data_IF_703585911454
#
_entry.id   IF_703585911454
#
_cell.length_a   1.000
_cell.length_b   1.000
_cell.length_c   1.000
_cell.angle_alpha   90.00
_cell.angle_beta   90.00
_cell.angle_gamma   90.00
#
_symmetry.space_group_name_H-M   'P 1'
#
loop_
_entity.id
_entity.type
_entity.pdbx_description
1 polymer ?
#
# COMPACT_ATOMS: atom_id res chain seq x y z
N UNK A 1 23.09 13.11 65.96
CA UNK A 1 21.71 12.93 65.79
C UNK A 1 21.28 12.11 64.57
N UNK A 2 20.39 11.11 64.48
CA UNK A 2 19.87 10.14 63.51
C UNK A 2 18.37 10.49 63.63
N UNK A 3 17.73 10.50 62.61
CA UNK A 3 15.93 10.03 62.29
C UNK A 3 15.84 9.18 61.30
N UNK A 4 16.01 8.04 60.76
CA UNK A 4 15.16 7.44 60.19
C UNK A 4 13.92 7.34 60.27
N UNK A 5 13.08 7.09 59.28
CA UNK A 5 11.41 7.42 59.59
C UNK A 5 11.28 6.29 58.22
N UNK A 6 11.56 5.55 58.31
CA UNK A 6 10.53 4.09 57.53
C UNK A 6 8.86 4.05 57.59
N UNK A 7 8.38 4.36 56.31
CA UNK A 7 6.79 3.82 56.16
C UNK A 7 6.84 2.74 55.27
N UNK A 8 6.24 1.79 55.84
CA UNK A 8 6.00 0.24 55.31
C UNK A 8 4.55 0.70 55.10
N UNK A 9 4.08 0.24 53.57
CA UNK A 9 3.08 -0.14 53.03
C UNK A 9 2.58 -1.50 52.81
N UNK A 10 1.84 -2.27 53.98
CA UNK A 10 1.37 -3.39 53.42
C UNK A 10 0.13 -2.66 52.48
N UNK A 11 0.31 -3.44 51.42
CA UNK A 11 -1.05 -4.05 50.81
C UNK A 11 -1.30 -5.33 50.52
N UNK A 12 -2.38 -5.73 51.16
CA UNK A 12 -3.30 -7.22 51.30
C UNK A 12 -3.87 -7.57 49.92
N UNK A 13 -3.22 -8.86 49.51
CA UNK A 13 -3.60 -9.97 48.57
C UNK A 13 -4.83 -10.31 48.56
N UNK A 14 -5.90 -9.88 47.80
CA UNK A 14 -7.23 -10.25 47.92
C UNK A 14 -7.51 -10.89 46.31
N UNK A 15 -7.34 -12.07 46.25
CA UNK A 15 -7.57 -13.54 45.25
C UNK A 15 -8.96 -13.24 45.00
N UNK A 16 -9.09 -12.38 43.61
CA UNK A 16 -10.25 -12.45 43.04
C UNK A 16 -10.62 -13.99 42.36
N UNK A 17 -11.64 -14.73 42.89
CA UNK A 17 -11.91 -15.53 41.81
C UNK A 17 -12.86 -15.19 40.87
N UNK A 18 -11.91 -15.57 39.20
CA UNK A 18 -12.75 -15.32 38.39
C UNK A 18 -13.63 -16.36 37.55
N UNK A 19 -14.26 -16.28 37.23
CA UNK A 19 -16.02 -17.11 36.50
C UNK A 19 -15.55 -17.61 35.57
N UNK A 20 -15.75 -18.88 35.35
CA UNK A 20 -15.61 -19.96 34.20
C UNK A 20 -16.35 -19.29 32.97
N UNK A 21 -15.70 -18.93 32.08
CA UNK A 21 -15.61 -18.56 30.73
C UNK A 21 -15.99 -19.72 29.98
N UNK A 22 -17.72 -20.20 29.83
CA UNK A 22 -18.01 -20.73 28.87
C UNK A 22 -17.04 -20.50 27.21
N UNK A 23 -16.58 -21.92 26.63
CA UNK A 23 -16.24 -21.34 25.18
C UNK A 23 -17.57 -21.66 24.07
N UNK A 24 -17.86 -20.31 23.58
CA UNK A 24 -19.00 -20.68 22.77
C UNK A 24 -17.93 -20.80 21.53
N UNK A 25 -18.62 -22.00 20.69
CA UNK A 25 -17.26 -22.24 19.46
C UNK A 25 -17.75 -21.20 18.49
N UNK A 26 -17.47 -20.02 17.84
CA UNK A 26 -17.25 -19.07 17.20
C UNK A 26 -16.68 -20.45 15.96
N UNK A 27 -17.97 -20.56 15.06
CA UNK A 27 -18.12 -21.40 13.93
C UNK A 27 -18.10 -20.10 12.91
N UNK A 28 -16.56 -20.31 12.70
CA UNK A 28 -16.10 -19.00 11.54
C UNK A 28 -16.46 -19.93 10.39
N UNK A 29 -17.25 -19.95 9.89
CA UNK A 29 -17.99 -20.35 8.41
C UNK A 29 -16.26 -19.40 6.89
N UNK A 30 -15.24 -19.96 7.18
CA UNK A 30 -14.06 -19.92 6.38
C UNK A 30 -13.95 -20.13 5.03
N UNK A 31 -14.44 -19.21 4.47
CA UNK A 31 -14.02 -18.39 3.04
C UNK A 31 -12.82 -18.79 2.84
N UNK A 32 -12.25 -19.64 2.46
CA UNK A 32 -10.61 -19.89 1.88
C UNK A 32 -10.25 -19.09 0.85
N UNK A 33 -9.90 -18.11 0.89
CA UNK A 33 -9.38 -17.15 -0.74
C UNK A 33 -8.82 -18.19 -1.80
N UNK A 34 -7.92 -19.36 -1.42
CA UNK A 34 -7.88 -20.24 -2.29
C UNK A 34 -8.91 -21.03 -3.05
N UNK A 35 -9.71 -21.61 -2.34
CA UNK A 35 -10.86 -22.28 -3.25
C UNK A 35 -11.29 -21.41 -4.24
N UNK A 36 -11.74 -19.99 -3.80
CA UNK A 36 -12.16 -18.96 -4.72
C UNK A 36 -11.71 -19.39 -6.34
N UNK A 37 -10.17 -18.91 -5.93
CA UNK A 37 -9.62 -18.42 -6.86
C UNK A 37 -9.29 -20.43 -8.03
N UNK A 38 -9.42 -21.13 -6.97
CA UNK A 38 -9.67 -22.59 -7.58
C UNK A 38 -10.85 -22.67 -8.37
N UNK A 39 -12.24 -21.94 -7.88
CA UNK A 39 -13.75 -22.61 -8.32
C UNK A 39 -13.48 -21.30 -10.21
N UNK A 40 -13.02 -20.56 -9.90
CA UNK A 40 -12.66 -19.51 -10.98
C UNK A 40 -11.80 -20.37 -12.71
N UNK A 41 -11.07 -20.99 -12.10
CA UNK A 41 -9.98 -21.54 -13.25
C UNK A 41 -10.81 -22.98 -13.12
N UNK A 42 -11.63 -23.78 -12.89
CA UNK A 42 -12.61 -24.55 -13.36
C UNK A 42 -13.34 -24.06 -14.58
N UNK A 43 -13.26 -23.98 -15.61
CA UNK A 43 -13.94 -23.63 -16.78
C UNK A 43 -15.01 -24.56 -17.04
N UNK A 44 -16.21 -24.29 -17.68
CA UNK A 44 -17.13 -25.24 -17.97
C UNK A 44 -16.60 -26.18 -18.82
N UNK A 45 -16.85 -27.89 -18.52
CA UNK A 45 -16.42 -28.71 -19.19
C UNK A 45 -17.16 -28.62 -20.36
N UNK A 46 -16.33 -28.55 -21.36
CA UNK A 46 -16.73 -29.18 -23.22
C UNK A 46 -17.32 -30.35 -22.69
N UNK A 47 -18.74 -30.43 -23.15
CA UNK A 47 -19.29 -31.39 -24.11
C UNK A 47 -18.37 -31.56 -25.27
N UNK A 48 -17.92 -32.26 -25.55
CA UNK A 48 -17.57 -32.54 -27.38
C UNK A 48 -17.38 -34.00 -26.84
N UNK A 49 -17.86 -34.99 -28.03
CA UNK A 49 -17.83 -35.75 -28.65
C UNK A 49 -17.40 -35.66 -30.37
N UNK A 50 -16.09 -35.32 -30.29
CA UNK A 50 -15.56 -35.37 -32.15
C UNK A 50 -14.50 -36.48 -32.06
N UNK A 51 -14.47 -36.64 -33.36
CA UNK A 51 -13.32 -38.21 -34.22
C UNK A 51 -12.07 -37.15 -34.20
N UNK A 52 -10.94 -38.45 -33.95
CA UNK A 52 -9.59 -38.29 -34.17
C UNK A 52 -9.39 -37.36 -35.45
N UNK A 53 -8.70 -36.32 -35.42
CA UNK A 53 -8.01 -35.41 -36.31
C UNK A 53 -6.26 -36.06 -35.75
N UNK A 54 -5.63 -36.40 -37.37
CA UNK A 54 -4.03 -36.78 -37.26
C UNK A 54 -3.23 -35.61 -36.59
N UNK A 55 -2.53 -36.54 -36.17
CA UNK A 55 -0.99 -35.61 -35.36
C UNK A 55 -0.63 -34.75 -36.20
N UNK A 56 -0.20 -33.37 -35.55
CA UNK A 56 0.86 -32.77 -36.21
C UNK A 56 1.66 -32.54 -34.94
N UNK A 57 2.70 -32.63 -35.21
CA UNK A 57 3.86 -32.00 -33.98
C UNK A 57 3.81 -30.72 -33.74
N UNK A 58 2.92 -30.69 -32.24
CA UNK A 58 3.06 -29.68 -31.48
C UNK A 58 4.81 -28.77 -31.20
N UNK A 59 4.58 -27.91 -31.09
CA UNK A 59 5.48 -26.44 -30.08
C UNK A 59 4.51 -26.85 -28.52
N UNK A 60 5.89 -27.70 -27.80
CA UNK A 60 5.25 -27.36 -25.95
C UNK A 60 5.17 -26.35 -25.47
N UNK A 61 4.44 -25.99 -24.82
CA UNK A 61 4.61 -25.32 -23.90
C UNK A 61 4.25 -23.59 -23.80
N UNK A 62 3.64 -23.16 -24.80
CA UNK A 62 2.96 -21.43 -24.93
C UNK A 62 1.77 -21.15 -24.09
N UNK A 63 0.83 -22.12 -24.09
CA UNK A 63 -0.13 -22.77 -23.53
C UNK A 63 0.08 -22.02 -21.65
N UNK A 64 0.54 -22.95 -20.90
CA UNK A 64 1.26 -22.94 -20.24
C UNK A 64 1.48 -21.65 -19.08
N UNK A 65 2.27 -20.91 -19.91
CA UNK A 65 2.75 -19.80 -19.24
C UNK A 65 1.73 -18.55 -18.96
N UNK A 66 0.69 -19.01 -20.17
CA UNK A 66 -0.38 -17.34 -20.06
C UNK A 66 -1.44 -17.66 -18.73
N UNK A 67 -2.05 -18.95 -18.44
CA UNK A 67 -2.72 -19.30 -17.63
C UNK A 67 -1.65 -19.27 -15.98
N UNK A 68 -0.79 -19.10 -16.24
CA UNK A 68 0.08 -19.36 -14.89
C UNK A 68 0.52 -17.57 -14.55
N UNK A 69 0.71 -16.86 -15.50
CA UNK A 69 1.34 -15.12 -15.48
C UNK A 69 -1.15 -14.44 -15.25
N UNK A 70 -1.75 -15.36 -15.80
CA UNK A 70 -3.32 -14.83 -15.51
C UNK A 70 -3.45 -15.19 -13.56
N UNK A 71 -3.29 -16.03 -13.12
CA UNK A 71 -3.35 -16.65 -11.72
C UNK A 71 -2.30 -15.63 -11.03
N UNK A 72 -1.07 -15.58 -11.28
CA UNK A 72 -0.49 -14.11 -10.70
C UNK A 72 -0.73 -12.98 -10.53
N UNK A 73 -1.38 -12.52 -11.71
CA UNK A 73 -1.78 -11.08 -11.60
C UNK A 73 -2.94 -11.36 -10.73
N UNK A 74 -4.03 -11.99 -10.82
CA UNK A 74 -5.43 -12.14 -10.06
C UNK A 74 -4.99 -12.00 -8.87
N UNK A 75 -4.23 -12.84 -8.30
CA UNK A 75 -3.26 -13.50 -6.96
C UNK A 75 -2.57 -11.37 -6.39
N UNK A 76 -1.87 -10.90 -6.85
CA UNK A 76 -1.64 -9.29 -6.73
C UNK A 76 -2.44 -8.74 -6.79
N UNK A 77 -3.48 -8.78 -7.72
CA UNK A 77 -4.52 -8.04 -7.37
C UNK A 77 -5.43 -7.84 -6.16
N UNK A 78 -6.00 -9.27 -5.98
CA UNK A 78 -6.27 -9.58 -4.87
C UNK A 78 -5.70 -9.35 -3.60
N UNK A 79 -4.27 -9.32 -3.36
CA UNK A 79 -3.62 -8.57 -2.45
C UNK A 79 -4.00 -7.56 -2.54
N UNK A 80 -3.07 -6.42 -3.91
CA UNK A 80 -4.02 -5.20 -3.82
C UNK A 80 -5.26 -4.22 -3.51
N UNK A 81 -6.08 -4.80 -3.59
CA UNK A 81 -7.93 -4.59 -2.62
C UNK A 81 -7.35 -4.63 -1.26
N UNK A 82 -7.09 -5.83 -0.84
CA UNK A 82 -6.84 -5.84 0.33
C UNK A 82 -6.15 -5.18 1.36
N UNK A 83 -5.00 -5.13 0.75
CA UNK A 83 -3.81 -3.95 1.25
C UNK A 83 -4.38 -2.12 1.18
N UNK A 84 -4.93 -2.27 -0.22
CA UNK A 84 -5.46 -0.65 -0.30
C UNK A 84 -6.60 -0.15 0.47
N UNK A 85 -7.91 -1.11 -0.03
CA UNK A 85 -9.35 -1.17 0.65
C UNK A 85 -9.12 -1.60 1.86
N UNK A 86 -8.99 -2.37 2.21
CA UNK A 86 -9.02 -3.07 3.76
C UNK A 86 -9.88 -4.46 3.72
N UNK A 87 -10.28 -4.54 2.45
CA UNK A 87 -11.03 -5.56 2.13
C UNK A 87 -10.52 -6.35 0.95
N UNK A 88 -11.52 -7.80 0.66
CA UNK A 88 -11.50 -8.32 -0.73
C UNK A 88 -12.01 -7.48 -1.55
N UNK A 89 -11.88 -7.90 -3.18
CA UNK A 89 -13.09 -7.54 -3.68
C UNK A 89 -14.33 -7.53 -3.90
N UNK A 90 -15.29 -6.32 -4.25
CA UNK A 90 -16.59 -6.92 -3.53
C UNK A 90 -17.38 -7.21 -5.43
N UNK A 91 -16.78 -6.63 -6.54
CA UNK A 91 -17.47 -7.34 -7.91
C UNK A 91 -16.85 -8.00 -8.46
N UNK A 92 -16.86 -9.04 -8.92
CA UNK A 92 -16.31 -10.42 -9.30
C UNK A 92 -16.05 -9.65 -10.85
N UNK A 93 -17.00 -9.04 -11.49
CA UNK A 93 -17.04 -8.55 -13.21
C UNK A 93 -15.66 -7.59 -13.02
N UNK A 94 -15.85 -6.48 -12.49
CA UNK A 94 -15.26 -5.50 -12.29
C UNK A 94 -13.29 -5.53 -11.77
N UNK A 95 -13.54 -7.04 -10.88
CA UNK A 95 -12.22 -7.21 -10.77
C UNK A 95 -11.77 -8.23 -11.39
N UNK A 96 -12.57 -9.03 -12.53
CA UNK A 96 -12.24 -9.75 -13.76
C UNK A 96 -11.52 -8.68 -15.17
N UNK A 97 -12.47 -8.18 -14.88
CA UNK A 97 -11.98 -6.56 -16.02
C UNK A 97 -10.30 -5.89 -15.87
N UNK A 98 -10.44 -6.00 -14.31
CA UNK A 98 -8.79 -5.19 -13.93
C UNK A 98 -7.74 -6.17 -14.23
N UNK A 99 -8.13 -8.10 -14.06
CA UNK A 99 -7.22 -9.16 -14.30
C UNK A 99 -6.82 -8.74 -15.73
N UNK A 100 -8.47 -9.08 -16.56
CA UNK A 100 -7.91 -9.11 -18.40
C UNK A 100 -6.83 -7.79 -18.75
N UNK A 101 -7.34 -6.63 -17.96
CA UNK A 101 -6.49 -5.52 -18.47
C UNK A 101 -4.96 -5.87 -17.93
N UNK A 102 -4.61 -6.14 -16.80
CA UNK A 102 -3.10 -6.63 -16.29
C UNK A 102 -2.32 -7.70 -17.61
N UNK A 103 -3.21 -8.70 -17.67
CA UNK A 103 -3.18 -9.48 -18.56
C UNK A 103 -2.66 -8.74 -20.29
N UNK A 104 -3.63 -8.13 -20.65
CA UNK A 104 -3.19 -7.29 -21.78
C UNK A 104 -2.02 -5.96 -21.59
N UNK A 105 -1.62 -6.16 -20.91
CA UNK A 105 -0.58 -5.33 -20.46
C UNK A 105 -0.45 -3.88 -19.78
N UNK A 106 -1.80 -3.80 -19.02
CA UNK A 106 -1.33 -2.45 -18.16
C UNK A 106 -0.74 -2.66 -16.85
N UNK A 107 -0.30 -1.76 -16.26
CA UNK A 107 0.74 -1.63 -15.56
C UNK A 107 0.04 -1.37 -13.79
N UNK A 108 0.93 -1.95 -13.13
CA UNK A 108 0.25 -1.91 -11.38
C UNK A 108 -0.12 -0.70 -11.16
N UNK A 109 1.05 0.43 -11.33
CA UNK A 109 0.72 1.78 -10.92
C UNK A 109 -0.45 2.21 -11.84
N UNK A 110 -0.95 2.08 -12.89
CA UNK A 110 -2.36 2.36 -13.25
C UNK A 110 -3.36 2.04 -12.69
N UNK A 111 -2.87 0.49 -12.16
CA UNK A 111 -4.28 0.13 -11.86
C UNK A 111 -4.68 0.71 -10.57
N UNK A 112 -3.16 0.64 -9.60
CA UNK A 112 -2.69 1.63 -8.11
C UNK A 112 -3.55 2.68 -7.90
N UNK A 113 -3.10 3.77 -9.21
CA UNK A 113 -3.66 5.11 -9.44
C UNK A 113 -4.87 5.07 -9.68
N UNK A 114 -5.69 4.22 -10.58
CA UNK A 114 -7.02 4.29 -10.52
C UNK A 114 -7.89 3.70 -9.12
N UNK A 115 -7.79 2.94 -8.70
CA UNK A 115 -8.38 2.77 -6.95
C UNK A 115 -7.91 3.90 -6.18
N UNK A 116 -6.95 4.26 -6.24
CA UNK A 116 -6.35 5.44 -4.99
C UNK A 116 -7.38 6.69 -5.36
N UNK A 117 -7.44 7.17 -6.09
CA UNK A 117 -7.95 8.19 -6.99
C UNK A 117 -9.79 8.07 -7.32
N UNK A 118 -9.98 6.62 -7.43
CA UNK A 118 -11.65 6.69 -7.03
C UNK A 118 -12.53 7.45 -6.99
N UNK A 119 -13.32 7.39 -7.09
CA UNK A 119 -15.40 7.52 -6.26
C UNK A 119 -15.05 6.73 -5.16
N UNK A 120 -14.86 5.78 -5.24
CA UNK A 120 -14.57 4.62 -4.15
C UNK A 120 -13.83 4.69 -3.01
N UNK A 121 -12.43 5.11 -3.25
CA UNK A 121 -11.48 5.12 -2.56
C UNK A 121 -11.93 6.90 -1.34
N UNK A 122 -12.31 7.83 -2.09
CA UNK A 122 -12.75 9.00 -1.52
C UNK A 122 -13.35 8.96 -0.84
N UNK A 123 -15.24 7.89 -0.99
CA UNK A 123 -15.85 7.26 -0.08
C UNK A 123 -15.10 6.72 1.29
N UNK A 124 -14.39 6.28 1.21
CA UNK A 124 -13.42 5.54 2.70
C UNK A 124 -12.44 6.68 3.28
N UNK A 125 -12.00 7.52 2.48
CA UNK A 125 -11.56 9.12 3.17
C UNK A 125 -12.58 10.06 3.88
N UNK A 126 -13.64 10.11 3.07
CA UNK A 126 -14.80 10.44 3.92
C UNK A 126 -15.29 9.74 5.00
N UNK A 127 -15.68 8.26 5.02
CA UNK A 127 -16.39 7.48 5.78
C UNK A 127 -15.54 7.29 7.05
N UNK A 128 -13.90 7.52 7.29
CA UNK A 128 -13.03 7.10 8.17
C UNK A 128 -12.30 8.23 8.66
N UNK A 129 -13.28 9.49 8.88
CA UNK A 129 -12.41 10.65 9.20
C UNK A 129 -11.12 10.34 10.68
N UNK A 130 -10.00 11.01 10.40
CA UNK A 130 -9.00 10.70 11.04
C UNK A 130 -8.11 9.94 11.21
N UNK A 131 -6.83 9.23 11.91
CA UNK A 131 -6.02 8.27 11.80
C UNK A 131 -5.65 8.06 13.50
N UNK A 132 -5.10 7.07 13.79
CA UNK A 132 -4.41 6.93 15.03
C UNK A 132 -3.52 7.36 15.04
N UNK A 133 -3.04 7.88 16.29
CA UNK A 133 -1.56 9.15 16.51
C UNK A 133 -0.41 7.95 16.36
N UNK A 134 -0.72 6.37 16.26
CA UNK A 134 0.49 5.57 15.37
C UNK A 134 0.52 5.22 14.40
N UNK A 135 -0.36 5.24 13.59
CA UNK A 135 -0.47 5.70 12.15
C UNK A 135 -0.33 6.88 11.35
N UNK A 136 -0.58 8.25 12.20
CA UNK A 136 0.29 9.57 12.19
C UNK A 136 1.57 9.70 12.06
N UNK A 137 2.18 8.92 13.16
CA UNK A 137 3.40 9.01 13.31
C UNK A 137 4.22 7.83 12.28
N UNK A 138 3.86 6.61 12.10
CA UNK A 138 4.30 6.23 10.95
C UNK A 138 4.46 6.66 9.62
N UNK A 139 2.90 7.33 9.35
CA UNK A 139 2.96 8.30 8.03
C UNK A 139 4.48 9.28 7.60
N UNK A 140 4.26 10.41 9.17
CA UNK A 140 5.03 11.47 9.41
C UNK A 140 6.48 11.24 9.06
N UNK A 141 7.07 10.11 9.64
CA UNK A 141 8.01 9.31 9.68
C UNK A 141 8.72 8.66 8.04
N UNK A 142 7.85 8.00 7.43
CA UNK A 142 7.52 7.82 5.97
C UNK A 142 8.07 8.44 5.31
N UNK A 143 6.98 9.65 5.19
CA UNK A 143 6.72 10.71 3.61
C UNK A 143 8.30 11.57 3.82
N UNK A 144 8.65 11.93 5.58
CA UNK A 144 9.79 12.41 5.78
C UNK A 144 11.25 11.96 4.96
N UNK A 145 11.17 10.75 5.23
CA UNK A 145 12.03 10.28 4.61
C UNK A 145 12.03 10.18 2.82
N UNK A 146 10.86 9.40 2.65
CA UNK A 146 10.80 9.57 1.28
C UNK A 146 11.15 11.32 0.59
N UNK A 147 10.93 11.80 1.40
CA UNK A 147 11.47 13.45 0.94
C UNK A 147 12.31 13.76 0.76
N UNK A 148 13.72 13.42 1.30
CA UNK A 148 14.74 13.15 1.52
C UNK A 148 15.45 12.58 0.33
N UNK A 149 14.76 11.68 -0.49
CA UNK A 149 15.19 10.87 -1.61
C UNK A 149 14.94 12.09 -2.67
N UNK A 150 14.53 12.97 -2.49
CA UNK A 150 13.53 13.92 -4.26
C UNK A 150 14.38 15.10 -4.07
N UNK A 151 14.58 15.66 -5.14
CA UNK A 151 15.33 16.60 -5.53
C UNK A 151 14.89 17.58 -5.05
N UNK A 152 13.89 17.56 -5.08
CA UNK A 152 13.03 19.11 -4.32
C UNK A 152 11.63 18.47 -3.43
N UNK A 153 11.13 18.79 -2.69
CA UNK A 153 10.07 18.92 -1.72
C UNK A 153 8.96 19.24 -2.58
N UNK A 154 7.78 17.99 -1.86
CA UNK A 154 6.93 18.46 -2.43
C UNK A 154 6.43 19.31 -1.67
N UNK A 155 5.68 20.35 -2.18
CA UNK A 155 4.57 21.80 -1.37
C UNK A 155 3.16 20.66 -1.41
N UNK A 156 2.86 20.33 0.03
CA UNK A 156 1.70 19.78 -0.03
C UNK A 156 0.45 21.23 0.40
N UNK A 157 -0.11 21.26 -0.30
CA UNK A 157 -1.28 22.05 -0.18
C UNK A 157 -2.01 22.63 1.00
N UNK A 158 -3.21 22.67 1.02
CA UNK A 158 -3.67 23.47 2.26
C UNK A 158 -4.83 22.08 2.13
N UNK A 159 -5.52 21.25 0.94
CA UNK A 159 -6.31 20.35 0.61
C UNK A 159 -5.40 19.04 0.38
N UNK A 160 -3.73 18.70 0.69
CA UNK A 160 -3.25 17.43 0.80
C UNK A 160 -3.83 16.30 1.94
N UNK A 161 -4.46 16.98 3.26
CA UNK A 161 -4.81 16.62 3.93
C UNK A 161 -6.26 16.09 4.08
N UNK A 162 -7.33 16.60 3.23
CA UNK A 162 -8.43 16.48 3.00
C UNK A 162 -8.60 14.96 1.85
N UNK A 163 -9.80 14.71 2.13
CA UNK A 163 -10.41 13.37 1.50
C UNK A 163 -10.46 14.63 -0.33
N UNK A 164 -10.60 12.91 -1.38
CA UNK A 164 -10.29 14.21 -3.03
C UNK A 164 -11.09 14.98 -3.03
N UNK A 165 -10.88 16.33 -3.70
CA UNK A 165 -12.50 16.64 -4.19
C UNK A 165 -13.16 16.15 -5.33
N UNK A 166 -14.83 16.58 -4.69
CA UNK A 166 -15.51 15.73 -5.95
C UNK A 166 -15.34 15.82 -7.72
N UNK A 167 -15.48 15.05 -8.59
CA UNK A 167 -15.24 14.95 -9.65
C UNK A 167 -16.40 16.33 -9.87
N UNK A 168 -15.71 17.21 -10.97
CA UNK A 168 -15.75 17.78 -11.55
C UNK A 168 -17.18 17.34 -12.55
N UNK A 169 -18.60 17.50 -12.55
CA UNK A 169 -19.27 17.07 -13.47
C UNK A 169 -19.29 17.62 -14.57
N UNK A 170 -19.05 17.17 -15.71
CA UNK A 170 -19.22 17.87 -17.19
C UNK A 170 -20.64 18.13 -17.32
N UNK A 171 -20.89 19.53 -16.64
CA UNK A 171 -22.05 20.42 -17.28
C UNK A 171 -22.67 21.10 -16.32
N UNK A 172 -21.74 21.30 -14.92
CA UNK A 172 -21.54 22.77 -14.58
C UNK A 172 -20.94 23.90 -15.09
N UNK A 173 -21.63 24.70 -15.32
CA UNK A 173 -20.95 26.09 -16.12
C UNK A 173 -20.05 27.04 -15.41
N UNK A 174 -19.02 26.28 -14.27
CA UNK A 174 -17.52 26.46 -13.93
C UNK A 174 -17.00 27.29 -14.90
N UNK A 175 -16.87 28.71 -15.05
CA UNK A 175 -16.19 29.01 -16.10
C UNK A 175 -14.86 28.54 -15.61
N UNK A 176 -14.52 27.80 -17.04
CA UNK A 176 -13.00 27.65 -16.53
C UNK A 176 -11.96 28.46 -16.74
N UNK A 177 -11.78 29.39 -15.83
CA UNK A 177 -10.46 30.36 -15.51
C UNK A 177 -9.29 29.92 -16.43
N UNK A 178 -9.23 30.69 -17.24
CA UNK A 178 -8.17 30.55 -18.32
C UNK A 178 -6.57 29.99 -17.43
N UNK A 179 -6.68 28.51 -17.52
CA UNK A 179 -4.98 27.59 -16.51
C UNK A 179 -4.10 28.99 -17.49
N UNK A 180 -3.87 29.57 -16.44
CA UNK A 180 -2.38 30.94 -17.17
C UNK A 180 -1.05 29.83 -17.10
N UNK A 181 -0.60 29.09 -17.77
CA UNK A 181 0.88 28.29 -17.68
C UNK A 181 1.71 28.82 -17.94
N UNK A 182 1.74 30.20 -17.72
CA UNK A 182 2.99 31.08 -17.12
C UNK A 182 3.43 30.38 -15.87
N UNK A 183 4.66 29.24 -16.40
CA UNK A 183 5.38 28.39 -15.13
C UNK A 183 5.63 29.76 -14.54
N UNK A 184 5.50 29.70 -13.54
CA UNK A 184 6.06 30.77 -11.97
C UNK A 184 6.94 30.28 -12.03
N UNK A 185 8.19 30.48 -12.55
CA UNK A 185 9.42 29.88 -12.28
C UNK A 185 10.11 30.08 -10.74
N UNK A 186 10.27 29.43 -10.09
CA UNK A 186 10.37 28.80 -8.42
C UNK A 186 11.31 30.01 -8.01
N UNK A 187 11.01 31.21 -7.48
CA UNK A 187 11.86 32.34 -7.45
C UNK A 187 13.26 31.75 -6.62
N UNK A 188 13.98 32.01 -7.49
CA UNK A 188 15.85 31.42 -7.51
C UNK A 188 16.21 32.57 -6.49
N UNK A 189 16.48 31.60 -5.18
CA UNK A 189 17.45 32.06 -4.28
C UNK A 189 16.74 31.94 -2.52
N UNK A 190 15.65 31.67 -2.28
CA UNK A 190 15.45 31.11 -0.97
C UNK A 190 16.51 29.87 -0.61
N UNK A 191 17.50 29.99 -0.09
CA UNK A 191 18.64 28.85 0.23
C UNK A 191 18.12 28.32 1.99
N UNK A 192 16.61 27.77 1.48
CA UNK A 192 16.33 26.81 3.18
C UNK A 192 17.33 26.23 3.34
N UNK A 193 17.75 26.03 4.31
CA UNK A 193 18.70 25.09 5.01
C UNK A 193 17.66 23.66 4.83
N UNK A 194 18.64 22.32 4.07
CA UNK A 194 17.79 21.23 4.21
C UNK A 194 17.11 21.21 5.96
N UNK A 195 15.75 21.58 5.66
CA UNK A 195 15.11 21.12 7.30
C UNK A 195 15.45 19.50 7.72
N UNK A 196 15.83 19.78 8.90
CA UNK A 196 16.04 18.16 9.30
C UNK A 196 15.28 17.12 9.17
N UNK A 197 15.63 15.43 9.00
CA UNK A 197 14.12 14.69 9.27
C UNK A 197 13.14 14.80 10.89
N UNK A 198 13.88 15.64 11.82
CA UNK A 198 13.15 15.59 12.98
C UNK A 198 12.04 16.94 12.48
N UNK A 199 12.93 18.18 12.03
CA UNK A 199 11.82 19.22 11.30
C UNK A 199 10.59 18.96 10.73
N UNK A 200 10.89 17.99 9.15
CA UNK A 200 9.82 17.27 8.35
C UNK A 200 9.03 16.91 8.76
N UNK A 201 9.30 15.88 9.98
CA UNK A 201 8.06 14.70 10.45
C UNK A 201 7.20 15.59 11.50
N UNK A 202 8.01 16.80 12.28
CA UNK A 202 7.08 17.81 13.00
C UNK A 202 6.22 18.13 12.47
N UNK A 203 6.53 18.50 10.89
CA UNK A 203 5.65 19.59 10.25
C UNK A 203 4.62 18.66 9.46
N UNK A 204 4.89 17.47 9.19
CA UNK A 204 3.95 16.82 8.78
C UNK A 204 2.65 16.02 9.66
N UNK A 205 3.11 15.67 10.65
CA UNK A 205 2.29 15.24 12.17
C UNK A 205 1.46 16.50 12.61
N UNK A 206 1.84 18.01 12.45
CA UNK A 206 0.63 19.10 12.23
C UNK A 206 -0.20 19.45 11.15
N UNK A 207 0.38 18.75 10.08
CA UNK A 207 -0.27 18.77 8.91
C UNK A 207 -1.64 18.01 8.61
N UNK A 208 -1.14 16.93 8.75
CA UNK A 208 -2.12 15.41 8.92
C UNK A 208 -2.57 15.29 10.06
N UNK A 209 -2.96 15.96 11.04
CA UNK A 209 -3.48 15.60 12.18
C UNK A 209 -4.64 15.08 12.19
N UNK A 210 -5.65 15.37 11.40
CA UNK A 210 -7.00 15.29 11.10
C UNK A 210 -7.00 14.19 9.61
N UNK A 211 -6.35 13.97 8.86
CA UNK A 211 -6.55 13.08 7.48
C UNK A 211 -6.69 11.85 8.15
N UNK A 212 -7.76 11.04 7.22
CA UNK A 212 -7.77 10.04 7.43
C UNK A 212 -6.76 9.11 7.04
N UNK A 213 -6.58 7.51 7.25
CA UNK A 213 -5.84 6.67 6.95
C UNK A 213 -5.77 6.18 5.90
N UNK A 214 -6.52 6.73 5.12
CA UNK A 214 -7.02 6.34 3.58
C UNK A 214 -6.30 7.97 2.86
N UNK A 215 -6.24 8.88 3.30
CA UNK A 215 -5.55 10.18 2.69
C UNK A 215 -4.36 10.05 3.02
N UNK A 216 -3.77 9.65 4.42
CA UNK A 216 -1.94 9.02 4.64
C UNK A 216 -1.62 7.99 3.87
N UNK A 217 -2.50 6.74 3.17
CA UNK A 217 -2.12 6.16 2.47
C UNK A 217 -1.73 6.69 0.72
N UNK A 218 -2.73 7.19 0.15
CA UNK A 218 -2.83 7.76 -1.09
C UNK A 218 -1.25 8.71 -0.93
N UNK A 219 -1.52 9.65 -0.20
CA UNK A 219 -0.16 10.69 -0.35
C UNK A 219 1.45 9.90 -0.43
N UNK A 220 0.99 8.90 0.63
CA UNK A 220 2.85 8.02 0.95
C UNK A 220 2.85 7.52 -0.98
N UNK A 221 1.73 6.99 -0.85
CA UNK A 221 1.83 6.31 -2.56
C UNK A 221 2.12 7.10 -3.67
N UNK A 222 1.68 8.39 -3.87
CA UNK A 222 2.13 9.60 -4.61
C UNK A 222 3.74 10.31 -4.42
N UNK A 223 3.68 9.80 -2.96
CA UNK A 223 5.01 10.72 -3.00
C UNK A 223 6.58 9.56 -3.59
N UNK A 224 5.93 8.00 -3.13
CA UNK A 224 6.91 6.92 -3.10
C UNK A 224 6.92 6.55 -4.61
N UNK A 225 6.06 6.70 -5.73
CA UNK A 225 5.75 6.75 -7.01
C UNK A 225 7.05 7.99 -7.48
N UNK A 226 7.38 9.21 -6.66
CA UNK A 226 7.64 10.56 -6.70
C UNK A 226 9.31 9.46 -6.87
N UNK A 227 9.88 8.88 -6.04
CA UNK A 227 10.78 8.59 -5.48
C UNK A 227 11.08 7.58 -6.96
N UNK A 228 10.06 6.64 -6.58
CA UNK A 228 10.23 5.56 -7.69
C UNK A 228 11.19 5.95 -9.26
N UNK A 229 10.34 7.16 -9.24
CA UNK A 229 10.63 7.73 -10.96
C UNK A 229 11.72 8.60 -10.71
N UNK A 230 12.49 9.58 -9.32
CA UNK A 230 13.51 9.70 -9.86
C UNK A 230 15.13 8.68 -9.96
N UNK A 231 14.68 7.85 -9.18
CA UNK A 231 15.79 6.22 -9.28
C UNK A 231 15.64 5.46 -11.10
N UNK A 232 14.10 5.52 -11.16
CA UNK A 232 14.33 4.72 -12.62
C UNK A 232 15.08 4.87 -14.02
N UNK A 233 16.24 5.75 -13.73
CA UNK A 233 16.90 6.42 -15.00
C UNK A 233 18.23 5.24 -14.79
N UNK A 234 18.69 5.00 -13.50
CA UNK A 234 19.41 4.29 -13.08
C UNK A 234 19.38 3.37 -12.00
N UNK A 235 19.22 1.60 -12.81
CA UNK A 235 18.58 0.47 -11.96
C UNK A 235 19.77 0.28 -11.04
N UNK A 236 20.89 0.63 -10.94
CA UNK A 236 21.59 0.34 -10.14
C UNK A 236 21.33 0.80 -8.56
N UNK A 237 21.19 2.28 -9.02
CA UNK A 237 20.51 3.01 -7.69
C UNK A 237 19.62 2.48 -7.44
N UNK A 238 18.35 2.37 -8.25
CA UNK A 238 17.18 1.82 -7.83
C UNK A 238 17.13 1.05 -6.53
N UNK A 239 17.74 -0.29 -7.32
CA UNK A 239 18.14 -1.57 -6.47
C UNK A 239 18.92 -1.07 -4.95
N UNK A 240 19.93 -0.40 -5.11
CA UNK A 240 20.50 -0.12 -3.90
C UNK A 240 19.69 0.66 -2.73
N UNK A 241 18.56 1.62 -3.08
CA UNK A 241 17.76 2.30 -2.40
C UNK A 241 16.77 1.14 -2.15
N UNK A 242 16.37 0.60 -2.72
CA UNK A 242 15.09 -0.61 -2.54
C UNK A 242 15.61 -1.36 -1.50
N UNK A 243 16.78 -1.81 -1.32
CA UNK A 243 17.41 -2.75 -0.44
C UNK A 243 17.57 -2.07 0.82
N UNK A 244 18.37 -0.81 1.05
CA UNK A 244 18.34 -0.16 2.47
C UNK A 244 16.95 -0.07 2.87
N UNK A 245 16.01 0.58 1.91
CA UNK A 245 14.24 0.84 2.65
C UNK A 245 13.80 -0.16 2.90
N UNK A 246 13.42 -1.98 2.25
CA UNK A 246 13.64 -2.74 2.85
C UNK A 246 13.84 -3.13 4.35
N UNK A 247 14.97 -2.75 4.84
CA UNK A 247 15.29 -3.37 5.93
C UNK A 247 15.22 -2.07 7.01
N UNK A 248 14.68 -1.16 6.35
CA UNK A 248 14.31 0.07 7.74
C UNK A 248 12.60 -0.42 7.29
N UNK A 249 11.46 -0.74 6.35
CA UNK A 249 10.66 -1.29 6.58
C UNK A 249 10.23 -2.46 7.14
N UNK A 250 10.98 -3.64 7.23
CA UNK A 250 11.07 -4.85 8.06
C UNK A 250 11.34 -4.55 9.81
N UNK A 251 11.78 -3.35 9.69
CA UNK A 251 11.80 -3.44 11.32
C UNK A 251 10.71 -2.53 11.70
N UNK A 252 9.70 -2.10 11.03
CA UNK A 252 8.04 -1.91 11.87
C UNK A 252 7.45 -2.96 12.50
N UNK A 253 8.18 -4.70 11.86
CA UNK A 253 7.41 -5.83 12.94
C UNK A 253 6.11 -6.16 11.70
N UNK A 254 5.62 -5.55 10.65
CA UNK A 254 4.75 -6.15 9.54
C UNK A 254 4.99 -7.10 9.27
N UNK A 255 4.18 -8.13 9.12
CA UNK A 255 3.96 -8.74 8.24
C UNK A 255 3.92 -8.89 6.74
N UNK A 256 4.57 -8.91 5.78
CA UNK A 256 4.52 -8.64 4.36
C UNK A 256 4.09 -9.54 3.42
N UNK A 257 3.66 -11.13 3.67
CA UNK A 257 2.84 -11.80 2.98
C UNK A 257 3.64 -12.81 2.75
N UNK A 258 4.75 -12.94 2.00
CA UNK A 258 5.76 -14.11 2.39
C UNK A 258 6.53 -13.90 2.69
N UNK A 259 7.51 -15.21 3.34
CA UNK A 259 8.73 -14.80 4.51
C UNK A 259 9.74 -13.93 3.82
N UNK A 260 10.11 -14.02 3.18
CA UNK A 260 11.01 -13.67 2.39
C UNK A 260 11.11 -12.13 2.22
N UNK A 261 9.96 -11.53 2.26
CA UNK A 261 9.69 -10.12 2.19
C UNK A 261 10.19 -9.40 3.66
N UNK A 262 10.27 -10.53 4.80
CA UNK A 262 10.45 -10.24 6.21
C UNK A 262 11.37 -10.26 6.56
N UNK A 263 12.51 -10.64 5.60
CA UNK A 263 13.84 -10.90 6.18
C UNK A 263 14.48 -9.70 5.61
N UNK A 264 15.34 -9.10 6.99
CA UNK A 264 16.54 -7.81 6.90
C UNK A 264 17.82 -7.80 6.56
N UNK A 265 17.57 -8.17 5.34
CA UNK A 265 19.24 -8.34 4.43
C UNK A 265 18.61 -7.68 3.18
N UNK A 266 19.63 -6.17 3.21
CA UNK A 266 20.19 -5.12 2.02
C UNK A 266 20.13 -5.83 0.83
N UNK A 267 21.45 -7.06 0.75
CA UNK A 267 21.70 -7.56 -0.50
C UNK A 267 20.76 -8.21 -1.07
N UNK A 268 20.08 -9.09 -0.94
CA UNK A 268 18.93 -9.52 -0.84
C UNK A 268 17.88 -9.19 -1.87
N UNK A 269 17.19 -8.40 -1.18
CA UNK A 269 16.47 -7.16 -1.93
C UNK A 269 17.13 -6.65 -2.80
N UNK A 270 18.62 -5.85 -2.54
CA UNK A 270 18.90 -4.99 -3.81
C UNK A 270 19.46 -6.31 -5.15
N UNK A 271 20.01 -7.32 -4.76
CA UNK A 271 19.82 -8.12 -5.77
C UNK A 271 18.50 -8.72 -6.41
N UNK A 272 17.58 -9.06 -5.64
CA UNK A 272 16.08 -9.02 -5.97
C UNK A 272 15.58 -7.70 -7.12
N UNK A 273 15.78 -6.50 -6.19
CA UNK A 273 15.30 -5.65 -7.39
C UNK A 273 16.04 -4.82 -8.41
N UNK A 274 17.11 -5.40 -8.37
CA UNK A 274 18.05 -5.59 -9.85
C UNK A 274 17.55 -6.19 -11.05
N UNK A 275 16.95 -7.47 -10.36
CA UNK A 275 16.45 -8.31 -11.82
C UNK A 275 14.73 -8.25 -11.76
N UNK A 276 13.97 -7.65 -10.82
CA UNK A 276 12.38 -7.60 -10.68
C UNK A 276 11.93 -6.97 -11.84
N UNK A 277 10.62 -7.30 -12.23
CA UNK A 277 9.86 -6.33 -13.24
C UNK A 277 9.94 -4.86 -12.76
N UNK A 278 9.91 -3.93 -13.75
CA UNK A 278 10.19 -2.39 -12.60
C UNK A 278 8.35 -1.92 -12.02
N UNK A 279 7.54 -2.57 -12.70
CA UNK A 279 6.02 -2.66 -12.82
C UNK A 279 5.95 -3.60 -11.22
N UNK A 280 6.48 -4.61 -10.83
CA UNK A 280 6.47 -5.27 -9.71
C UNK A 280 6.95 -4.91 -8.55
N UNK A 281 8.30 -4.24 -8.99
CA UNK A 281 8.85 -3.48 -7.79
C UNK A 281 8.44 -2.51 -7.27
N UNK A 282 7.47 -1.56 -8.37
CA UNK A 282 6.17 -0.23 -7.73
C UNK A 282 5.60 -1.11 -7.08
N UNK A 283 4.65 -1.98 -7.30
CA UNK A 283 3.71 -2.32 -6.15
C UNK A 283 4.54 -3.32 -5.02
N UNK A 284 5.80 -3.75 -5.23
CA UNK A 284 6.12 -3.99 -3.97
C UNK A 284 6.64 -3.15 -2.93
N UNK A 285 6.71 -1.81 -3.35
CA UNK A 285 7.10 -0.86 -2.37
C UNK A 285 5.92 0.07 -1.85
N UNK A 286 4.90 0.01 -2.55
CA UNK A 286 3.27 0.76 -2.23
C UNK A 286 3.02 -0.07 -1.24
N UNK A 287 3.06 -1.64 -1.71
CA UNK A 287 2.36 -2.78 -0.56
C UNK A 287 2.75 -2.48 0.58
N UNK A 288 4.27 -2.51 0.66
CA UNK A 288 4.76 -2.49 2.27
C UNK A 288 4.50 -1.22 3.15
N UNK A 289 4.34 0.27 2.20
CA UNK A 289 3.80 1.42 2.59
C UNK A 289 2.97 1.15 3.64
N UNK A 290 1.44 0.73 2.35
CA UNK A 290 0.09 0.32 2.84
C UNK A 290 0.30 -0.39 4.27
N UNK A 291 0.80 -1.36 3.71
CA UNK A 291 0.77 -2.37 5.17
C UNK A 291 0.91 -1.93 6.57
N UNK A 292 2.35 -1.09 6.15
CA UNK A 292 3.07 -0.63 7.70
C UNK A 292 1.99 0.74 8.19
N UNK A 293 1.29 1.35 7.25
CA UNK A 293 0.23 2.39 7.85
C UNK A 293 -1.27 1.59 8.04
N UNK A 294 -1.18 0.64 7.67
CA UNK A 294 -2.45 -0.35 7.60
C UNK A 294 -2.26 -1.35 9.71
N UNK A 295 -1.56 -1.53 9.68
CA UNK A 295 -0.72 -2.08 10.96
C UNK A 295 -0.54 -0.96 11.90
N UNK A 296 -0.34 0.26 11.64
CA UNK A 296 -0.31 1.23 13.13
C UNK A 296 -1.28 1.74 13.04
N UNK A 297 -1.99 1.46 12.05
CA UNK A 297 -4.04 2.03 12.47
C UNK A 297 -4.61 1.02 13.46
N UNK A 298 -4.15 -0.26 13.23
CA UNK A 298 -5.01 -1.46 14.01
C UNK A 298 -4.46 -1.42 15.37
N UNK A 299 -3.51 -0.89 15.53
CA UNK A 299 -2.65 -0.35 17.19
C UNK A 299 -2.70 0.62 17.47
N UNK A 300 -3.57 0.89 18.79
CA UNK A 300 -3.93 1.91 18.76
C UNK A 300 -3.33 3.08 19.88
#
# INVERSE_FOLDING_TARGET
MARKSALVSDRAKKSACWPVFCLVPILLAGCNPVEWVRTQLAGPQPTQTAKPVTEASGQPDEYGSAGMRAKANAELLGEMFHVVYLRPPQDRAHFGSLVDSLNQGASFEGIYNGLTHSSDYRKLEVANPGSSARALQVFSESLAELSLELPAETDFGAGAAKPLALPVQPGSPSGVDEIDFTKKKPAPGVSSEPATLTMRKAAYLAKFQDASVFTLKRVLGDEALKVLDHYKKDRAALAGWYGKWVVRMVRHGVDFGLSSRNVADEKLHAEWAASAEPDRLIWEVLNRLHRVVNEAQRKP
#
